data_IF_691127330042
#
_entry.id   IF_691127330042
#
_cell.length_a   1.000
_cell.length_b   1.000
_cell.length_c   1.000
_cell.angle_alpha   90.00
_cell.angle_beta   90.00
_cell.angle_gamma   90.00
#
_symmetry.space_group_name_H-M   'P 1'
#
loop_
_entity.id
_entity.type
_entity.pdbx_description
1 polymer ?
#
# COMPACT_ATOMS: atom_id res chain seq x y z
N UNK A 1 -34.15 3.28 15.23
CA UNK A 1 -34.27 2.32 13.90
C UNK A 1 -33.93 1.39 14.41
N UNK A 2 -34.73 -0.49 14.42
CA UNK A 2 -33.58 -1.51 14.78
C UNK A 2 -33.40 -2.02 13.55
N UNK A 3 -31.72 -2.36 13.96
CA UNK A 3 -30.67 -3.11 13.03
C UNK A 3 -31.52 -3.85 11.79
N UNK A 4 -32.47 -4.38 11.95
CA UNK A 4 -33.02 -5.77 11.68
C UNK A 4 -33.86 -4.63 10.34
N UNK A 5 -35.00 -3.31 10.57
CA UNK A 5 -35.77 -2.49 9.65
C UNK A 5 -34.36 -2.17 8.89
N UNK A 6 -33.51 -1.67 9.09
CA UNK A 6 -32.33 -0.72 8.51
C UNK A 6 -31.69 -1.81 7.15
N UNK A 7 -31.67 -2.77 7.68
CA UNK A 7 -30.70 -4.00 6.76
C UNK A 7 -31.97 -4.98 5.64
N UNK A 8 -33.30 -4.85 6.11
CA UNK A 8 -34.44 -5.14 5.12
C UNK A 8 -34.68 -3.94 3.94
N UNK A 9 -34.75 -2.51 4.37
CA UNK A 9 -34.63 -1.62 3.55
C UNK A 9 -33.68 -1.31 2.75
N UNK A 10 -32.75 -1.16 3.07
CA UNK A 10 -31.09 -1.25 2.35
C UNK A 10 -31.27 -2.43 1.04
N UNK A 11 -31.11 -3.51 1.73
CA UNK A 11 -31.22 -4.56 0.60
C UNK A 11 -32.52 -4.34 -0.30
N UNK A 12 -33.55 -3.87 -0.03
CA UNK A 12 -34.30 -3.62 -1.10
C UNK A 12 -34.33 -2.56 -2.06
N UNK A 13 -33.61 -1.37 -1.35
CA UNK A 13 -33.12 0.18 -2.30
C UNK A 13 -32.11 -0.67 -2.94
N UNK A 14 -31.20 -1.41 -2.82
CA UNK A 14 -30.19 -1.88 -3.56
C UNK A 14 -30.76 -2.96 -4.81
N UNK A 15 -31.20 -3.62 -4.15
CA UNK A 15 -32.03 -4.34 -5.86
C UNK A 15 -32.59 -3.65 -6.78
N UNK A 16 -33.77 -2.74 -6.72
CA UNK A 16 -34.72 -2.00 -7.16
C UNK A 16 -33.30 -1.16 -7.64
N UNK A 17 -32.27 -0.50 -7.62
CA UNK A 17 -31.32 0.30 -8.35
C UNK A 17 -30.54 -0.48 -9.05
N UNK A 18 -30.40 -1.92 -9.12
CA UNK A 18 -29.78 -2.75 -9.91
C UNK A 18 -30.74 -3.01 -11.46
N UNK A 19 -31.63 -2.94 -10.48
CA UNK A 19 -33.18 -3.51 -11.84
C UNK A 19 -33.53 -2.37 -12.97
N UNK A 20 -33.08 -1.14 -12.74
CA UNK A 20 -33.17 -0.20 -13.55
C UNK A 20 -32.94 -0.45 -14.65
N UNK A 21 -33.56 -0.50 -15.46
CA UNK A 21 -32.57 -0.61 -17.32
C UNK A 21 -32.12 0.89 -17.98
N UNK A 22 -32.15 2.03 -16.64
CA UNK A 22 -31.35 3.53 -16.95
C UNK A 22 -29.82 3.53 -16.16
N UNK A 23 -30.16 2.66 -15.33
CA UNK A 23 -28.71 2.70 -14.54
C UNK A 23 -27.71 1.54 -15.17
N UNK A 24 -28.38 0.09 -15.48
CA UNK A 24 -27.54 -1.00 -16.48
C UNK A 24 -26.87 -0.18 -17.55
N UNK A 25 -27.78 0.59 -18.47
CA UNK A 25 -26.75 1.23 -19.72
C UNK A 25 -26.57 2.50 -19.54
N UNK A 26 -26.13 3.17 -18.19
CA UNK A 26 -25.43 4.07 -18.06
C UNK A 26 -24.09 3.72 -17.46
N UNK A 27 -24.28 2.43 -16.59
CA UNK A 27 -23.35 1.41 -16.06
C UNK A 27 -22.51 1.15 -17.13
N UNK A 28 -22.72 0.79 -18.15
CA UNK A 28 -22.08 -0.55 -19.31
C UNK A 28 -21.94 0.95 -20.29
N UNK A 29 -22.52 1.71 -20.44
CA UNK A 29 -21.59 2.96 -20.97
C UNK A 29 -20.36 3.90 -20.49
N UNK A 30 -20.38 3.63 -19.50
CA UNK A 30 -19.33 4.77 -18.27
C UNK A 30 -18.55 3.07 -18.43
N UNK A 31 -18.55 2.12 -18.49
CA UNK A 31 -17.64 0.69 -18.00
C UNK A 31 -16.71 1.07 -19.55
N UNK A 32 -17.72 1.04 -20.95
CA UNK A 32 -17.39 1.57 -22.37
C UNK A 32 -16.30 2.48 -22.44
N UNK A 33 -16.54 4.06 -22.19
CA UNK A 33 -15.57 5.33 -21.80
C UNK A 33 -14.59 5.37 -21.46
N UNK A 34 -14.34 4.02 -20.17
CA UNK A 34 -13.03 4.22 -19.33
C UNK A 34 -12.27 3.03 -20.18
N UNK A 35 -12.92 1.66 -20.83
CA UNK A 35 -12.27 1.24 -21.31
C UNK A 35 -11.25 1.55 -23.08
N UNK A 36 -11.93 2.37 -23.28
CA UNK A 36 -10.93 3.39 -24.31
C UNK A 36 -10.17 4.26 -24.02
N UNK A 37 -9.75 4.58 -23.05
CA UNK A 37 -8.68 5.77 -22.49
C UNK A 37 -7.59 5.36 -21.13
N UNK A 38 -7.63 3.95 -21.46
CA UNK A 38 -6.63 3.13 -20.98
C UNK A 38 -5.71 3.01 -21.52
N UNK A 39 -4.09 3.58 -21.41
CA UNK A 39 -3.09 3.38 -22.21
C UNK A 39 -2.48 1.69 -21.55
N UNK A 40 -1.78 1.00 -22.39
CA UNK A 40 -0.97 -0.04 -22.42
C UNK A 40 -0.04 0.91 -21.29
N UNK A 41 0.63 -0.04 -20.15
CA UNK A 41 1.80 0.34 -19.71
C UNK A 41 3.35 -0.30 -20.33
N UNK A 42 4.18 0.45 -20.93
CA UNK A 42 5.72 0.23 -21.59
C UNK A 42 6.36 -1.37 -20.44
N UNK A 43 6.35 -0.55 -19.33
CA UNK A 43 7.16 -1.37 -18.04
C UNK A 43 6.25 -2.87 -17.65
N UNK A 44 4.39 -3.03 -18.17
CA UNK A 44 3.68 -3.98 -17.50
C UNK A 44 3.22 -3.65 -16.24
N UNK A 45 3.82 -2.51 -15.50
CA UNK A 45 3.32 -2.75 -13.78
C UNK A 45 1.85 -2.07 -13.65
N UNK A 46 1.20 -1.13 -14.77
CA UNK A 46 0.29 -0.70 -14.01
C UNK A 46 -0.81 0.10 -15.59
N UNK A 47 -2.06 -0.41 -15.73
CA UNK A 47 -1.91 0.08 -16.72
C UNK A 47 -3.44 1.41 -16.39
N UNK A 48 -3.40 2.37 -17.07
CA UNK A 48 -3.92 3.62 -16.44
C UNK A 48 -4.62 4.29 -17.28
N UNK A 49 -5.61 4.97 -17.01
CA UNK A 49 -6.44 5.73 -17.91
C UNK A 49 -5.27 6.92 -18.12
N UNK A 50 -5.13 7.35 -19.31
CA UNK A 50 -4.21 8.08 -20.40
C UNK A 50 -4.57 9.87 -19.52
N UNK A 51 -5.33 10.44 -18.77
CA UNK A 51 -5.32 11.54 -17.55
C UNK A 51 -3.98 11.13 -16.60
N UNK A 52 -3.67 9.72 -16.03
CA UNK A 52 -2.77 9.56 -14.12
C UNK A 52 -1.58 9.43 -15.34
N UNK A 53 -0.60 9.53 -14.11
CA UNK A 53 0.71 8.49 -14.53
C UNK A 53 0.84 8.20 -12.95
N UNK A 54 2.01 7.11 -12.87
CA UNK A 54 2.49 6.76 -11.47
C UNK A 54 4.02 7.23 -11.95
N UNK A 55 4.51 7.16 -10.45
CA UNK A 55 5.84 6.99 -9.62
C UNK A 55 6.09 5.91 -8.98
N UNK A 56 7.26 5.05 -9.57
CA UNK A 56 7.76 4.22 -8.62
C UNK A 56 8.92 5.28 -7.30
N UNK A 57 8.03 4.95 -6.28
CA UNK A 57 8.79 5.64 -4.90
C UNK A 57 9.82 4.78 -4.36
N UNK A 58 10.03 3.57 -4.42
CA UNK A 58 10.15 2.60 -3.25
C UNK A 58 10.08 1.42 -3.89
N UNK A 59 11.10 0.52 -3.80
CA UNK A 59 10.70 -1.04 -4.35
C UNK A 59 11.59 -1.80 -3.55
N UNK A 60 10.85 -3.17 -3.22
CA UNK A 60 11.49 -4.21 -2.38
C UNK A 60 13.15 -4.23 -2.55
N UNK A 61 14.10 -4.65 -1.30
CA UNK A 61 15.60 -4.80 -1.76
C UNK A 61 16.27 -3.37 -2.11
N UNK A 62 15.86 -2.61 -2.35
CA UNK A 62 16.55 -1.07 -2.30
C UNK A 62 17.10 -0.78 -0.93
N UNK A 63 17.71 -0.30 -1.52
CA UNK A 63 18.78 0.53 0.20
C UNK A 63 18.16 1.66 0.70
N UNK A 64 17.46 1.47 1.76
CA UNK A 64 16.87 3.01 2.69
C UNK A 64 17.72 4.32 3.51
N UNK A 65 17.35 4.73 3.62
CA UNK A 65 17.96 6.03 4.59
C UNK A 65 18.73 5.77 5.65
N UNK A 66 18.67 4.26 6.75
CA UNK A 66 19.12 3.97 7.12
C UNK A 66 19.88 2.81 7.53
N UNK A 67 19.95 2.70 6.28
CA UNK A 67 21.06 1.74 5.66
C UNK A 67 20.59 -0.36 5.64
N UNK A 68 19.59 -0.21 5.95
CA UNK A 68 18.45 -1.10 5.93
C UNK A 68 18.39 -1.48 4.61
N UNK A 69 17.14 -2.30 4.11
CA UNK A 69 16.42 -2.79 2.81
C UNK A 69 15.30 -2.08 2.64
N UNK A 70 14.59 -2.20 1.96
CA UNK A 70 13.23 -2.29 1.90
C UNK A 70 12.45 -3.41 1.81
N UNK A 71 11.85 -3.79 2.49
CA UNK A 71 11.28 -5.29 2.94
C UNK A 71 10.30 -5.47 1.28
N UNK A 72 9.89 -7.76 1.82
CA UNK A 72 8.81 -7.72 1.04
C UNK A 72 7.47 -7.60 1.30
N UNK A 73 6.86 -8.11 0.85
CA UNK A 73 5.31 -8.41 1.23
C UNK A 73 4.39 -7.16 1.55
N UNK A 74 4.90 -5.69 1.41
CA UNK A 74 4.24 -4.31 1.61
C UNK A 74 2.36 -4.57 1.70
N UNK A 75 1.78 -4.39 1.85
CA UNK A 75 0.11 -4.57 2.19
C UNK A 75 -0.34 -3.43 3.23
N UNK A 76 -0.93 -3.15 4.18
CA UNK A 76 -1.36 -1.82 4.54
C UNK A 76 -0.84 -0.67 4.65
N UNK A 77 -1.32 0.34 3.99
CA UNK A 77 -0.53 1.81 4.20
C UNK A 77 -1.83 3.12 4.64
N UNK A 78 -0.69 3.42 5.38
CA UNK A 78 -1.64 4.78 5.94
C UNK A 78 -0.42 6.33 5.29
N UNK A 79 -0.93 7.65 4.87
CA UNK A 79 -0.59 8.41 4.49
C UNK A 79 -0.98 9.82 5.69
N UNK A 80 0.31 10.95 5.80
CA UNK A 80 -0.18 11.41 6.67
C UNK A 80 0.70 13.25 6.10
N UNK A 81 -0.33 14.29 5.97
CA UNK A 81 0.34 15.48 5.84
C UNK A 81 0.93 16.09 6.28
N UNK A 82 2.08 16.39 6.52
CA UNK A 82 2.88 17.85 7.32
C UNK A 82 3.77 18.88 6.71
N UNK A 83 3.57 19.77 6.43
CA UNK A 83 4.40 21.16 6.20
C UNK A 83 4.96 20.59 4.84
N UNK A 84 4.46 20.34 3.31
CA UNK A 84 4.46 20.24 2.39
C UNK A 84 5.44 18.91 2.21
N UNK A 85 5.42 18.02 3.33
CA UNK A 85 5.52 16.60 3.17
C UNK A 85 4.46 15.59 3.26
N UNK A 86 4.41 14.46 2.41
CA UNK A 86 3.57 13.29 2.98
C UNK A 86 4.57 11.86 3.24
N UNK A 87 4.14 11.75 4.79
CA UNK A 87 4.28 10.33 5.42
C UNK A 87 3.71 9.30 4.81
N UNK A 88 4.20 8.28 4.46
CA UNK A 88 3.52 7.16 4.29
C UNK A 88 3.75 6.05 5.28
N UNK A 89 3.37 5.26 5.53
CA UNK A 89 3.43 4.21 6.83
C UNK A 89 2.82 2.80 5.99
N UNK A 90 3.84 2.30 5.94
CA UNK A 90 3.34 0.67 5.38
C UNK A 90 3.90 -0.49 6.18
N UNK A 91 3.30 -1.13 5.94
CA UNK A 91 3.52 -2.79 6.93
C UNK A 91 4.09 -3.87 5.81
N UNK A 92 4.51 -4.65 6.44
CA UNK A 92 5.08 -5.79 5.62
C UNK A 92 4.80 -6.53 6.62
N UNK A 93 3.78 -7.77 5.63
CA UNK A 93 3.71 -9.13 6.37
C UNK A 93 4.46 -10.14 6.37
N UNK A 94 5.31 -10.13 6.84
CA UNK A 94 6.68 -11.22 6.81
C UNK A 94 6.46 -12.44 7.70
N UNK A 95 5.81 -13.32 7.26
CA UNK A 95 5.34 -14.42 8.46
C UNK A 95 6.67 -15.54 8.46
N UNK A 96 6.95 -15.97 9.48
CA UNK A 96 7.69 -17.05 9.83
C UNK A 96 8.95 -17.78 8.74
N UNK A 97 7.97 -18.23 7.51
CA UNK A 97 8.63 -18.90 6.85
C UNK A 97 9.19 -18.31 5.33
N UNK A 98 9.22 -16.97 5.58
CA UNK A 98 9.83 -16.00 4.66
C UNK A 98 11.04 -15.95 4.56
N UNK A 99 11.66 -15.67 5.71
CA UNK A 99 12.96 -15.87 6.58
C UNK A 99 13.83 -15.23 6.29
N UNK A 100 14.66 -14.04 6.74
CA UNK A 100 15.98 -13.09 6.81
C UNK A 100 15.62 -12.21 5.53
N UNK A 101 16.30 -13.11 4.40
CA UNK A 101 16.21 -12.44 3.37
C UNK A 101 15.17 -11.60 2.69
N UNK A 102 13.91 -11.78 3.28
CA UNK A 102 12.73 -11.12 2.51
C UNK A 102 12.52 -9.44 3.14
N UNK A 103 13.68 -9.85 4.57
CA UNK A 103 13.15 -8.95 5.78
C UNK A 103 14.36 -7.21 5.36
N UNK A 104 13.61 -6.32 6.31
CA UNK A 104 14.93 -5.32 6.20
C UNK A 104 16.44 -5.40 6.65
N UNK A 105 16.78 -6.90 6.78
CA UNK A 105 18.10 -7.07 7.42
C UNK A 105 18.98 -7.88 6.18
N UNK A 106 19.97 -7.24 5.94
CA UNK A 106 21.23 -8.17 4.94
C UNK A 106 22.20 -8.95 5.86
N UNK A 107 22.57 -8.25 7.00
CA UNK A 107 23.92 -8.89 7.73
C UNK A 107 23.28 -9.45 8.79
N UNK A 108 21.94 -10.06 8.84
CA UNK A 108 21.22 -10.80 9.71
C UNK A 108 20.78 -10.35 11.27
N UNK A 109 21.64 -10.77 11.93
CA UNK A 109 21.50 -10.91 13.45
C UNK A 109 21.67 -9.90 14.23
N UNK A 110 23.29 -9.39 13.60
CA UNK A 110 23.58 -8.44 14.05
C UNK A 110 22.86 -6.89 14.00
N UNK A 111 22.44 -6.46 12.31
CA UNK A 111 21.21 -5.45 12.62
C UNK A 111 20.50 -5.71 13.20
N UNK A 112 19.71 -6.40 13.75
CA UNK A 112 18.30 -6.83 14.59
C UNK A 112 18.83 -6.31 15.85
N UNK A 113 19.88 -6.91 16.64
CA UNK A 113 20.26 -6.61 17.73
C UNK A 113 20.77 -4.94 17.80
N UNK A 114 21.19 -4.47 16.76
CA UNK A 114 21.43 -3.01 16.67
C UNK A 114 20.00 -2.38 16.88
N UNK A 115 18.67 -3.05 16.45
CA UNK A 115 17.57 -2.28 16.63
C UNK A 115 16.77 -1.92 18.37
N UNK A 116 17.53 -3.13 19.21
CA UNK A 116 17.09 -3.13 21.04
C UNK A 116 15.43 -3.04 20.63
N UNK A 117 14.75 -2.54 21.69
CA UNK A 117 13.32 -2.22 21.62
C UNK A 117 12.47 -1.79 20.34
N UNK A 118 13.09 -1.13 19.46
CA UNK A 118 12.19 -1.61 18.17
C UNK A 118 12.04 -2.70 17.28
N UNK A 119 12.70 -3.76 18.03
CA UNK A 119 12.60 -5.34 16.91
C UNK A 119 11.83 -6.19 18.63
N UNK A 120 10.95 -6.32 18.17
CA UNK A 120 9.83 -7.29 19.57
C UNK A 120 9.71 -8.61 19.26
N UNK A 121 9.96 -9.10 18.10
CA UNK A 121 10.08 -10.72 18.28
C UNK A 121 11.31 -10.74 17.29
N UNK A 122 12.49 -11.71 17.66
CA UNK A 122 13.60 -12.55 17.17
C UNK A 122 13.03 -13.28 16.04
N UNK A 123 12.12 -13.90 16.38
CA UNK A 123 11.74 -14.80 15.09
C UNK A 123 10.95 -14.16 14.01
N UNK A 124 10.51 -13.19 14.39
CA UNK A 124 9.29 -12.82 13.38
C UNK A 124 9.97 -11.37 12.50
N UNK A 125 10.16 -11.69 11.32
CA UNK A 125 10.64 -10.28 10.14
C UNK A 125 10.13 -9.39 9.61
N UNK A 126 8.44 -9.25 9.76
CA UNK A 126 7.72 -8.36 9.45
C UNK A 126 7.69 -7.12 10.77
N UNK A 127 7.32 -6.19 10.13
CA UNK A 127 7.07 -4.81 10.28
C UNK A 127 6.65 -3.75 9.79
N UNK A 128 7.16 -2.00 10.10
CA UNK A 128 6.77 -1.06 9.77
C UNK A 128 7.99 -0.51 8.73
N UNK A 129 7.76 0.40 7.88
CA UNK A 129 8.58 1.35 6.88
C UNK A 129 7.84 2.82 7.34
N UNK A 130 8.95 3.73 7.14
CA UNK A 130 8.22 4.92 7.06
C UNK A 130 9.14 5.71 5.59
N UNK A 131 8.34 5.91 4.83
CA UNK A 131 8.57 6.89 3.68
C UNK A 131 8.34 8.54 3.95
N UNK A 132 9.50 9.26 3.35
CA UNK A 132 8.71 10.75 3.82
C UNK A 132 9.02 11.76 2.22
N UNK A 133 7.83 11.77 2.11
CA UNK A 133 7.90 12.16 -0.22
C UNK A 133 7.35 14.06 0.40
N UNK A 134 8.63 14.23 -0.38
CA UNK A 134 8.97 15.58 -0.72
C UNK A 134 7.89 16.37 -1.61
N UNK A 135 6.76 16.89 -1.82
CA UNK A 135 5.31 17.07 -2.63
C UNK A 135 6.21 18.40 -3.59
N UNK A 136 7.32 19.05 -3.11
CA UNK A 136 7.76 19.95 -3.92
C UNK A 136 8.78 19.57 -4.85
N UNK A 137 9.27 18.71 -4.02
CA UNK A 137 11.00 18.03 -4.83
C UNK A 137 10.46 17.25 -5.72
N UNK A 138 9.01 16.21 -5.61
CA UNK A 138 8.25 15.53 -5.59
C UNK A 138 9.78 14.02 -5.99
N UNK A 139 9.87 13.85 -4.91
CA UNK A 139 10.93 12.97 -4.34
C UNK A 139 11.13 12.31 -2.56
N UNK A 140 11.09 11.28 -3.06
CA UNK A 140 11.85 10.40 -1.70
C UNK A 140 12.74 11.22 -0.55
N UNK A 141 12.65 12.01 0.60
CA UNK A 141 13.86 12.03 1.28
C UNK A 141 14.56 11.08 2.13
N UNK A 142 13.44 10.96 2.96
CA UNK A 142 13.53 9.70 3.68
C UNK A 142 13.03 8.49 3.62
N UNK A 143 13.38 7.29 3.86
CA UNK A 143 13.00 5.55 4.21
C UNK A 143 13.61 4.93 4.99
N UNK A 144 12.93 4.60 6.37
CA UNK A 144 13.39 3.83 7.01
C UNK A 144 12.48 2.65 7.47
N UNK A 145 13.32 1.87 8.23
CA UNK A 145 12.33 0.78 9.18
C UNK A 145 11.84 1.53 10.54
N UNK A 146 10.20 1.68 10.87
CA UNK A 146 10.64 2.21 12.24
C UNK A 146 9.85 1.43 13.13
N UNK A 147 9.05 -0.04 12.93
CA UNK A 147 9.17 -1.03 14.23
C UNK A 147 9.67 -2.46 12.94
N UNK A 148 10.17 -3.15 13.95
CA UNK A 148 10.33 -4.74 13.65
C UNK A 148 9.99 -5.77 14.70
N UNK A 149 9.90 -7.06 13.78
CA UNK A 149 9.66 -8.24 14.85
C UNK A 149 8.10 -8.43 15.21
N UNK A 150 7.36 -8.03 13.85
CA UNK A 150 5.83 -8.30 13.81
C UNK A 150 5.50 -9.46 12.82
N UNK A 151 4.58 -10.15 12.48
CA UNK A 151 3.67 -11.32 12.15
C UNK A 151 2.70 -10.61 11.15
#
# INVERSE_FOLDING_TARGET
>A
MKRRTFLKTSSLLSLSFLASPLIQKNFLKGSSYFKNKISRDVDNILDLHNSLEYKIISTSGSKMSDGLVVPEKPDGMASFYNNGKTVLIRNHELRKGHGIKSSAFTNGTEEIKALGSKHYDASAFGGTTNLVYDEKKKRVELEFLSLSGTE
#
